data_IF_078642601861
#
_entry.id   IF_078642601861
#
_cell.length_a   1.000
_cell.length_b   1.000
_cell.length_c   1.000
_cell.angle_alpha   90.00
_cell.angle_beta   90.00
_cell.angle_gamma   90.00
#
_symmetry.space_group_name_H-M   'P 1'
#
loop_
_entity.id
_entity.type
_entity.pdbx_description
1 polymer ?
#
# COMPACT_ATOMS: atom_id res chain seq x y z
N UNK A 1 1.55 12.40 1.86
CA UNK A 1 1.76 10.74 2.11
C UNK A 1 3.17 11.10 1.93
N UNK A 2 3.43 10.55 3.57
CA UNK A 2 5.17 10.37 3.79
C UNK A 2 5.40 8.90 3.42
N UNK A 3 6.25 9.01 1.65
CA UNK A 3 6.85 8.47 1.53
C UNK A 3 7.93 7.81 2.16
N UNK A 4 8.49 6.94 2.63
CA UNK A 4 9.48 6.37 3.56
C UNK A 4 10.49 6.35 2.92
N UNK A 5 11.78 7.45 2.14
CA UNK A 5 12.45 7.17 1.41
C UNK A 5 13.88 5.99 1.58
N UNK A 6 13.55 5.43 2.49
CA UNK A 6 15.05 4.42 3.50
C UNK A 6 14.19 2.93 2.86
N UNK A 7 13.04 2.70 2.72
CA UNK A 7 12.62 1.33 1.69
C UNK A 7 13.00 1.52 -0.13
N UNK A 8 13.25 2.86 -0.61
CA UNK A 8 14.01 2.70 -1.88
C UNK A 8 15.26 2.01 -2.22
N UNK A 9 15.08 1.15 -2.97
CA UNK A 9 16.87 0.63 -3.29
C UNK A 9 16.57 0.72 -5.16
N UNK A 10 17.96 0.82 -4.95
CA UNK A 10 18.36 0.23 -6.84
C UNK A 10 18.33 -1.14 -7.18
N UNK A 11 17.84 -1.25 -8.34
CA UNK A 11 17.95 -2.65 -9.13
C UNK A 11 19.26 -3.25 -8.76
N UNK A 12 20.52 -2.74 -8.45
CA UNK A 12 21.72 -3.02 -8.69
C UNK A 12 21.80 -3.54 -6.94
N UNK A 13 21.63 -2.50 -6.43
CA UNK A 13 22.12 -2.96 -5.12
C UNK A 13 21.46 -4.07 -4.59
N UNK A 14 19.80 -4.16 -5.08
CA UNK A 14 19.53 -5.33 -4.42
C UNK A 14 19.83 -6.41 -5.05
N UNK A 15 20.54 -6.44 -6.20
CA UNK A 15 20.51 -7.73 -6.80
C UNK A 15 22.43 -8.06 -6.13
N UNK A 16 23.22 -7.26 -5.91
CA UNK A 16 24.57 -7.31 -4.63
C UNK A 16 24.69 -7.40 -3.79
N UNK A 17 23.11 -7.13 -2.78
CA UNK A 17 22.99 -7.18 -1.86
C UNK A 17 21.32 -7.76 -1.06
N UNK A 18 20.78 -8.47 -1.59
CA UNK A 18 19.32 -8.84 -1.24
C UNK A 18 19.45 -9.31 0.58
N UNK A 19 20.41 -10.06 0.93
CA UNK A 19 20.03 -10.19 2.38
C UNK A 19 19.81 -9.15 2.94
N UNK A 20 20.38 -7.75 3.02
CA UNK A 20 20.65 -6.83 3.35
C UNK A 20 19.48 -5.95 2.77
N UNK A 21 18.75 -6.06 1.76
CA UNK A 21 17.20 -5.64 1.58
C UNK A 21 16.54 -6.77 2.06
N UNK A 22 16.51 -7.95 1.90
CA UNK A 22 15.75 -8.73 2.88
C UNK A 22 15.16 -7.83 4.49
N UNK A 23 16.16 -7.88 4.72
CA UNK A 23 16.36 -7.59 6.50
C UNK A 23 15.80 -6.31 6.63
N UNK A 24 15.53 -5.33 5.65
CA UNK A 24 14.94 -3.77 5.43
C UNK A 24 13.52 -4.25 5.40
N UNK A 25 13.20 -5.19 4.52
CA UNK A 25 11.70 -5.36 4.36
C UNK A 25 11.25 -5.96 5.22
N UNK A 26 11.97 -7.09 6.62
CA UNK A 26 11.54 -7.25 7.68
C UNK A 26 11.37 -6.41 8.95
N UNK A 27 12.07 -5.20 8.71
CA UNK A 27 12.10 -4.28 9.44
C UNK A 27 10.48 -3.68 9.12
N UNK A 28 10.77 -2.75 7.94
CA UNK A 28 9.96 -2.14 7.56
C UNK A 28 8.72 -2.79 6.94
N UNK A 29 8.24 -3.64 6.99
CA UNK A 29 6.98 -4.84 6.04
C UNK A 29 7.41 -4.87 4.49
N UNK A 30 8.04 -3.74 4.15
CA UNK A 30 8.46 -3.40 2.20
C UNK A 30 9.21 -3.00 2.37
N UNK A 31 9.97 -3.22 0.75
CA UNK A 31 11.03 -2.51 0.08
C UNK A 31 10.39 -2.43 -1.40
N UNK A 32 10.86 -1.27 -2.01
CA UNK A 32 10.46 -0.50 -3.21
C UNK A 32 11.50 -0.88 -4.44
N UNK A 33 11.80 -1.65 -5.41
CA UNK A 33 12.85 -1.41 -6.31
C UNK A 33 12.63 -0.56 -7.31
N UNK A 34 13.56 0.60 -7.04
CA UNK A 34 13.97 1.32 -8.33
C UNK A 34 14.88 0.55 -9.76
N UNK A 35 14.24 0.74 -11.10
CA UNK A 35 14.81 0.31 -12.14
C UNK A 35 14.82 1.71 -13.13
N UNK A 36 16.04 2.38 -13.31
CA UNK A 36 16.28 4.05 -14.06
C UNK A 36 15.50 4.56 -13.36
N UNK A 37 15.95 4.63 -11.96
CA UNK A 37 15.03 6.01 -11.03
C UNK A 37 13.80 5.67 -10.87
N UNK A 38 13.08 5.08 -11.50
CA UNK A 38 11.54 4.47 -11.49
C UNK A 38 10.87 2.95 -11.07
N UNK A 39 9.93 3.59 -10.14
CA UNK A 39 10.08 2.15 -9.04
C UNK A 39 9.03 1.42 -10.40
N UNK A 40 9.60 0.06 -9.70
CA UNK A 40 9.50 -1.16 -10.59
C UNK A 40 8.93 -2.65 -9.98
N UNK A 41 9.37 -2.67 -9.04
CA UNK A 41 9.39 -3.65 -8.65
C UNK A 41 9.25 -3.41 -6.87
N UNK A 42 8.40 -4.45 -6.24
CA UNK A 42 8.42 -4.52 -4.52
C UNK A 42 8.34 -5.74 -4.16
N UNK A 43 9.56 -5.76 -2.98
CA UNK A 43 9.42 -7.23 -2.01
C UNK A 43 8.20 -6.53 -0.93
N UNK A 44 7.72 -7.64 -0.26
CA UNK A 44 6.84 -7.68 0.84
C UNK A 44 7.34 -9.24 1.72
N UNK A 45 7.17 -8.55 2.72
CA UNK A 45 7.49 -9.50 3.89
C UNK A 45 6.24 -10.52 3.45
N UNK A 46 6.25 -12.04 3.47
CA UNK A 46 5.03 -12.91 3.66
C UNK A 46 4.61 -13.73 4.62
N UNK A 47 3.61 -12.74 5.22
CA UNK A 47 2.67 -13.34 6.67
C UNK A 47 2.55 -15.04 6.51
N UNK A 48 3.56 -15.50 7.79
CA UNK A 48 3.07 -16.77 8.11
C UNK A 48 1.63 -17.00 8.31
N UNK A 49 0.40 -16.19 7.78
CA UNK A 49 -0.47 -16.30 8.62
C UNK A 49 -1.23 -16.24 7.22
N UNK A 50 -2.23 -17.18 6.46
CA UNK A 50 -3.46 -16.36 5.46
C UNK A 50 -4.48 -15.49 6.30
N UNK A 51 -3.96 -14.25 5.93
CA UNK A 51 -5.44 -13.91 6.05
C UNK A 51 -5.94 -12.54 5.14
N UNK A 52 -5.48 -12.00 4.22
CA UNK A 52 -5.15 -11.48 3.53
C UNK A 52 -5.22 -11.47 2.40
N UNK A 53 -5.94 -12.50 1.86
CA UNK A 53 -6.14 -12.26 0.27
C UNK A 53 -6.67 -10.70 0.19
N UNK A 54 -6.19 -10.41 -0.88
CA UNK A 54 -6.84 -8.99 -1.50
C UNK A 54 -8.14 -8.89 -1.78
N UNK A 55 -9.30 -8.88 -0.60
CA UNK A 55 -10.57 -9.12 -0.91
C UNK A 55 -10.78 -7.81 -1.69
N UNK A 56 -11.26 -7.61 -2.63
CA UNK A 56 -11.94 -7.31 -3.20
C UNK A 56 -12.64 -6.67 -2.47
N UNK A 57 -13.29 -5.69 -1.79
CA UNK A 57 -13.84 -5.63 -1.01
C UNK A 57 -15.76 -6.41 -1.62
N UNK A 58 -16.37 -6.75 -0.89
CA UNK A 58 -17.84 -7.21 -1.42
C UNK A 58 -18.47 -5.77 -1.88
N UNK A 59 -19.21 -5.87 -2.88
CA UNK A 59 -20.26 -5.05 -2.96
C UNK A 59 -20.64 -4.82 -1.88
N UNK A 60 -21.58 -5.39 -1.07
CA UNK A 60 -21.89 -5.14 0.29
C UNK A 60 -21.26 -4.21 1.41
N UNK A 61 -19.68 -4.14 1.56
CA UNK A 61 -18.97 -3.98 2.48
C UNK A 61 -18.84 -2.23 1.81
N UNK A 62 -18.64 -2.09 0.84
CA UNK A 62 -18.69 -1.10 -0.33
C UNK A 62 -19.60 -0.08 0.07
N UNK A 63 -20.91 -0.80 -0.06
CA UNK A 63 -22.51 -0.31 0.09
C UNK A 63 -21.93 0.47 1.17
N UNK A 64 -22.19 -0.56 2.33
CA UNK A 64 -22.17 -0.02 3.69
C UNK A 64 -20.66 1.56 4.71
N UNK A 65 -19.43 1.24 3.74
CA UNK A 65 -18.85 2.49 3.76
C UNK A 65 -19.50 3.96 3.05
N UNK A 66 -19.91 3.68 1.54
CA UNK A 66 -20.78 4.56 1.26
C UNK A 66 -22.11 5.26 1.82
N UNK A 67 -22.29 4.52 2.45
CA UNK A 67 -23.88 5.05 3.39
C UNK A 67 -23.10 5.71 4.53
N UNK A 68 -22.23 5.23 5.13
CA UNK A 68 -21.36 5.62 6.00
C UNK A 68 -21.02 7.31 5.76
N UNK A 69 -20.17 7.17 4.90
CA UNK A 69 -19.89 8.41 3.80
C UNK A 69 -20.78 9.57 4.05
N UNK A 70 -21.81 9.34 3.86
CA UNK A 70 -23.12 10.19 3.07
C UNK A 70 -23.60 10.48 4.12
N UNK A 71 -23.96 9.63 5.19
CA UNK A 71 -24.38 10.17 6.25
C UNK A 71 -23.84 11.30 7.30
N UNK A 72 -22.66 10.90 7.09
CA UNK A 72 -21.88 11.38 7.94
C UNK A 72 -21.24 13.20 7.01
N UNK A 73 -21.33 13.35 5.91
CA UNK A 73 -21.23 14.54 4.87
C UNK A 73 -22.46 15.18 4.21
N UNK A 74 -23.30 14.28 4.89
CA UNK A 74 -24.55 15.00 4.14
C UNK A 74 -24.75 16.14 3.86
N UNK A 75 -24.53 17.15 5.10
CA UNK A 75 -24.31 18.69 4.59
C UNK A 75 -23.71 19.31 3.41
N UNK A 76 -22.57 18.75 3.21
CA UNK A 76 -21.35 18.78 2.45
C UNK A 76 -22.19 18.61 1.01
N UNK A 77 -22.97 17.52 1.05
CA UNK A 77 -23.54 17.13 -0.01
C UNK A 77 -24.77 18.14 -0.70
N UNK A 78 -25.52 18.13 0.29
CA UNK A 78 -26.94 18.76 0.16
C UNK A 78 -26.60 20.41 -0.38
N UNK A 79 -25.10 21.08 0.38
CA UNK A 79 -24.68 21.96 -0.02
C UNK A 79 -24.11 22.13 -1.59
N UNK A 80 -23.64 21.38 -2.23
CA UNK A 80 -22.68 20.86 -3.23
C UNK A 80 -23.25 20.50 -4.44
N UNK A 81 -24.99 19.96 -4.23
CA UNK A 81 -25.81 20.04 -4.99
C UNK A 81 -26.86 21.20 -5.25
N UNK A 82 -26.53 22.06 -4.79
CA UNK A 82 -27.52 23.78 -4.93
C UNK A 82 -26.67 24.13 -6.40
#
# INVERSE_FOLDING_TARGET
MNVNTDTLVSISEANQNFSKVARLVDTYGSAVILKNNAPRYVILEFPKAKTEKVTVPTNDEVMALSNMFIKKNKKVYEELAK
#
